data_IF_632956900486
#
_entry.id   IF_632956900486
#
_cell.length_a   1.000
_cell.length_b   1.000
_cell.length_c   1.000
_cell.angle_alpha   90.00
_cell.angle_beta   90.00
_cell.angle_gamma   90.00
#
_symmetry.space_group_name_H-M   'P 1'
#
loop_
_entity.id
_entity.type
_entity.pdbx_description
1 polymer ?
#
# COMPACT_ATOMS: atom_id res chain seq x y z
N UNK A 1 -48.71 -40.16 -5.43
CA UNK A 1 -48.08 -39.69 -5.97
C UNK A 1 -47.54 -38.14 -6.08
N UNK A 2 -48.49 -37.75 -5.19
CA UNK A 2 -48.27 -35.84 -4.79
C UNK A 2 -46.59 -35.42 -4.79
N UNK A 3 -45.54 -36.02 -4.54
CA UNK A 3 -44.63 -35.26 -3.65
C UNK A 3 -43.17 -35.23 -4.56
N UNK A 4 -43.89 -35.73 -5.80
CA UNK A 4 -42.60 -35.80 -7.23
C UNK A 4 -43.08 -34.61 -8.25
N UNK A 5 -43.96 -34.14 -8.20
CA UNK A 5 -44.05 -32.79 -9.37
C UNK A 5 -43.61 -31.58 -8.76
N UNK A 6 -43.82 -31.41 -7.83
CA UNK A 6 -42.93 -29.97 -6.73
C UNK A 6 -41.13 -29.65 -7.08
N UNK A 7 -40.62 -30.85 -7.37
CA UNK A 7 -39.15 -30.47 -7.37
C UNK A 7 -38.90 -30.48 -8.53
N UNK A 8 -39.88 -31.43 -9.86
CA UNK A 8 -39.28 -31.04 -11.24
C UNK A 8 -39.91 -29.63 -12.21
N UNK A 9 -40.61 -28.97 -11.36
CA UNK A 9 -40.94 -27.38 -11.27
C UNK A 9 -39.67 -26.67 -11.33
N UNK A 10 -39.19 -26.90 -10.17
CA UNK A 10 -38.13 -26.03 -9.90
C UNK A 10 -36.76 -26.07 -11.04
N UNK A 11 -36.17 -27.19 -10.49
CA UNK A 11 -35.11 -27.33 -11.94
C UNK A 11 -35.14 -27.21 -13.62
N UNK A 12 -36.20 -27.04 -13.86
CA UNK A 12 -36.75 -26.41 -15.35
C UNK A 12 -36.51 -25.20 -15.41
N UNK A 13 -36.66 -24.47 -14.37
CA UNK A 13 -36.68 -22.78 -13.91
C UNK A 13 -35.32 -22.02 -13.62
N UNK A 14 -34.74 -23.21 -13.27
CA UNK A 14 -33.28 -22.54 -12.63
C UNK A 14 -32.28 -23.06 -14.32
N UNK A 15 -32.91 -23.84 -14.91
CA UNK A 15 -32.01 -24.31 -16.48
C UNK A 15 -32.67 -23.52 -17.39
N UNK A 16 -33.03 -22.44 -17.49
CA UNK A 16 -33.44 -21.99 -18.15
C UNK A 16 -33.04 -20.10 -17.92
N UNK A 17 -32.58 -20.08 -16.66
CA UNK A 17 -31.76 -19.03 -16.31
C UNK A 17 -30.46 -18.89 -16.98
N UNK A 18 -29.42 -19.96 -16.80
CA UNK A 18 -28.42 -20.11 -17.57
C UNK A 18 -28.11 -20.18 -18.74
N UNK A 19 -29.16 -20.30 -19.40
CA UNK A 19 -29.03 -20.35 -21.39
C UNK A 19 -29.33 -19.20 -22.22
N UNK A 20 -29.84 -18.05 -21.47
CA UNK A 20 -29.58 -16.88 -21.61
C UNK A 20 -28.48 -15.95 -21.77
N UNK A 21 -27.17 -16.52 -21.37
CA UNK A 21 -25.57 -16.05 -21.49
C UNK A 21 -25.41 -16.55 -22.24
N UNK A 22 -24.97 -15.97 -23.42
CA UNK A 22 -23.75 -15.92 -23.97
C UNK A 22 -23.45 -16.80 -25.34
N UNK A 23 -23.45 -16.09 -26.71
CA UNK A 23 -22.66 -16.04 -27.39
C UNK A 23 -23.57 -17.22 -28.77
N UNK A 24 -23.94 -16.63 -29.95
CA UNK A 24 -22.72 -15.25 -31.11
C UNK A 24 -23.27 -15.97 -32.14
N UNK A 25 -23.58 -15.40 -33.47
CA UNK A 25 -22.82 -14.01 -34.44
C UNK A 25 -22.72 -14.59 -35.48
N UNK A 26 -23.34 -13.26 -36.46
CA UNK A 26 -22.73 -13.18 -37.43
C UNK A 26 -24.03 -12.93 -38.98
N UNK A 27 -24.47 -12.79 -39.66
CA UNK A 27 -24.22 -10.91 -39.67
C UNK A 27 -25.65 -10.20 -40.53
N UNK A 28 -25.94 -9.22 -40.22
CA UNK A 28 -26.40 -8.55 -41.67
C UNK A 28 -27.01 -7.05 -40.71
N UNK A 29 -26.58 -6.13 -40.83
CA UNK A 29 -26.98 -4.73 -40.77
C UNK A 29 -28.16 -4.39 -41.41
N UNK A 30 -29.08 -4.00 -40.62
CA UNK A 30 -29.76 -2.52 -40.54
C UNK A 30 -30.15 -1.81 -39.52
N UNK A 31 -29.68 -0.86 -39.32
CA UNK A 31 -30.39 0.03 -38.34
C UNK A 31 -31.81 0.25 -38.25
N UNK A 32 -32.85 -0.96 -38.22
CA UNK A 32 -33.80 -0.80 -37.76
C UNK A 32 -34.53 0.83 -36.72
N UNK A 33 -34.41 1.62 -37.12
CA UNK A 33 -35.21 2.21 -36.07
C UNK A 33 -36.26 1.93 -35.78
N UNK A 34 -35.87 1.89 -33.92
CA UNK A 34 -36.67 1.62 -33.35
C UNK A 34 -38.34 1.82 -33.34
N UNK A 35 -39.12 0.45 -33.39
CA UNK A 35 -40.65 1.26 -33.46
C UNK A 35 -40.93 2.16 -32.92
N UNK A 36 -41.65 3.14 -33.29
CA UNK A 36 -42.16 4.49 -32.36
C UNK A 36 -42.99 3.98 -31.64
N UNK A 37 -43.42 5.06 -30.42
CA UNK A 37 -44.09 4.52 -29.03
C UNK A 37 -45.66 4.30 -29.50
N UNK A 38 -46.21 4.67 -30.75
CA UNK A 38 -47.47 4.66 -31.17
C UNK A 38 -47.90 2.93 -31.92
N UNK A 39 -46.40 2.45 -32.66
CA UNK A 39 -46.22 1.19 -33.36
C UNK A 39 -46.21 0.23 -31.69
N UNK A 40 -45.56 0.64 -30.82
CA UNK A 40 -45.55 -0.07 -29.75
C UNK A 40 -47.32 -0.45 -29.01
N UNK A 41 -47.88 0.53 -29.32
CA UNK A 41 -49.72 0.38 -28.73
C UNK A 41 -50.14 -0.05 -29.58
N UNK A 42 -49.88 0.03 -30.71
CA UNK A 42 -50.95 -0.83 -31.68
C UNK A 42 -50.40 -2.29 -31.85
N UNK A 43 -49.02 -2.98 -31.48
CA UNK A 43 -48.70 -3.98 -31.14
C UNK A 43 -49.84 -4.75 -29.72
N UNK A 44 -49.67 -3.87 -29.04
CA UNK A 44 -50.02 -4.27 -27.36
C UNK A 44 -51.53 -3.66 -27.50
N UNK A 45 -52.40 -3.74 -28.72
CA UNK A 45 -53.71 -3.73 -28.88
C UNK A 45 -54.70 -2.69 -29.16
N UNK A 46 -54.24 -1.36 -28.65
CA UNK A 46 -54.57 -0.19 -29.26
C UNK A 46 -55.13 -0.18 -30.69
N UNK A 47 -56.41 0.28 -30.82
CA UNK A 47 -57.25 0.50 -31.50
C UNK A 47 -57.22 1.87 -32.49
N UNK A 48 -56.96 2.45 -33.20
CA UNK A 48 -57.40 3.97 -33.33
C UNK A 48 -56.22 4.66 -34.45
N UNK A 49 -55.95 5.63 -34.85
CA UNK A 49 -54.76 6.63 -35.63
C UNK A 49 -53.72 6.88 -34.61
N UNK A 50 -53.05 7.08 -35.13
CA UNK A 50 -52.01 8.03 -34.12
C UNK A 50 -51.96 9.42 -33.20
N UNK A 51 -52.86 10.13 -34.14
CA UNK A 51 -53.33 11.13 -33.45
C UNK A 51 -54.61 10.67 -32.58
N UNK A 52 -55.31 10.08 -32.61
CA UNK A 52 -56.06 9.17 -31.92
C UNK A 52 -55.64 9.06 -30.42
N UNK A 53 -54.04 8.07 -30.57
CA UNK A 53 -53.28 7.62 -29.77
C UNK A 53 -52.72 8.36 -28.82
N UNK A 54 -52.29 9.96 -29.40
CA UNK A 54 -51.92 10.98 -28.94
C UNK A 54 -52.86 11.80 -28.35
N UNK A 55 -54.27 12.18 -28.56
CA UNK A 55 -55.25 12.50 -27.72
C UNK A 55 -55.42 11.78 -26.51
N UNK A 56 -55.64 10.19 -26.40
CA UNK A 56 -55.59 9.15 -25.51
C UNK A 56 -54.81 10.00 -24.45
N UNK A 57 -53.51 9.98 -24.54
CA UNK A 57 -52.44 9.90 -23.78
C UNK A 57 -52.85 11.81 -22.88
N UNK A 58 -53.51 12.39 -23.66
CA UNK A 58 -53.39 13.91 -22.97
C UNK A 58 -54.81 14.34 -22.26
N UNK A 59 -55.48 12.21 -22.07
CA UNK A 59 -56.21 12.28 -20.50
C UNK A 59 -55.86 11.40 -19.59
N UNK A 60 -54.62 11.06 -19.94
CA UNK A 60 -54.07 10.38 -18.36
C UNK A 60 -54.32 10.98 -16.80
N UNK A 61 -54.35 10.40 -16.16
CA UNK A 61 -54.27 11.31 -15.08
C UNK A 61 -52.71 11.56 -14.80
N UNK A 62 -52.81 12.90 -13.63
CA UNK A 62 -51.34 13.32 -13.43
C UNK A 62 -51.31 12.38 -12.62
N UNK A 63 -49.50 12.83 -12.36
CA UNK A 63 -49.18 11.78 -10.98
C UNK A 63 -49.70 11.93 -10.18
N UNK A 64 -49.81 13.15 -9.68
CA UNK A 64 -50.71 14.09 -8.66
C UNK A 64 -51.75 13.38 -8.28
N UNK A 65 -52.59 12.61 -9.65
CA UNK A 65 -54.08 12.55 -9.49
C UNK A 65 -53.70 10.46 -8.75
N UNK A 66 -52.69 10.15 -9.65
CA UNK A 66 -52.14 8.86 -9.13
C UNK A 66 -51.86 8.75 -7.52
N UNK A 67 -50.98 9.89 -7.55
CA UNK A 67 -50.67 9.83 -5.23
C UNK A 67 -51.99 9.99 -4.74
N UNK A 68 -52.44 10.89 -5.17
CA UNK A 68 -53.98 10.98 -4.60
C UNK A 68 -55.10 9.92 -4.23
N UNK A 69 -54.91 9.07 -5.21
CA UNK A 69 -55.75 7.72 -5.21
C UNK A 69 -55.32 6.90 -4.54
N UNK A 70 -53.30 6.92 -4.14
CA UNK A 70 -52.78 5.98 -3.82
C UNK A 70 -52.67 6.41 -2.24
N UNK A 71 -53.51 7.58 -1.72
CA UNK A 71 -53.57 8.25 0.04
C UNK A 71 -52.94 9.20 0.25
N UNK A 72 -52.51 9.80 -1.13
CA UNK A 72 -51.66 11.43 -0.27
C UNK A 72 -52.44 11.95 -0.21
N UNK A 73 -52.41 12.72 1.09
CA UNK A 73 -53.61 13.73 1.65
C UNK A 73 -52.54 14.91 1.47
N UNK A 74 -52.80 16.16 -0.01
CA UNK A 74 -52.21 17.51 -0.08
C UNK A 74 -52.04 17.98 -0.83
N UNK A 75 -52.12 19.29 -1.62
CA UNK A 75 -52.34 19.85 -2.91
C UNK A 75 -50.92 19.51 -3.73
N UNK A 76 -51.20 19.86 -4.61
CA UNK A 76 -50.54 19.54 -5.92
C UNK A 76 -48.91 20.17 -5.67
N UNK A 77 -49.31 21.72 -5.34
CA UNK A 77 -48.03 22.05 -4.73
C UNK A 77 -47.00 21.37 -3.64
N UNK A 78 -47.73 20.46 -2.44
CA UNK A 78 -47.22 20.00 -2.00
C UNK A 78 -46.30 18.76 -1.48
N UNK A 79 -47.30 17.66 -2.58
CA UNK A 79 -46.88 17.02 -3.40
C UNK A 79 -45.77 16.96 -4.06
N UNK A 80 -45.35 18.18 -5.51
CA UNK A 80 -44.32 18.44 -5.92
C UNK A 80 -43.16 18.84 -4.87
N UNK A 81 -43.62 19.41 -4.14
CA UNK A 81 -42.32 19.47 -2.82
C UNK A 81 -41.76 18.49 -1.92
N UNK A 82 -42.70 17.11 -2.06
CA UNK A 82 -42.19 16.05 -1.30
C UNK A 82 -41.46 15.12 -2.40
N UNK A 83 -41.75 15.39 -3.34
CA UNK A 83 -40.66 15.14 -4.82
C UNK A 83 -39.19 15.76 -4.83
N UNK A 84 -39.02 16.80 -4.39
CA UNK A 84 -37.76 17.13 -4.10
C UNK A 84 -37.33 16.96 -3.26
N UNK A 85 -36.31 15.53 -3.46
CA UNK A 85 -35.11 15.21 -2.42
C UNK A 85 -34.33 16.43 -2.45
N UNK A 86 -33.44 16.60 -1.18
CA UNK A 86 -32.60 17.47 -0.82
C UNK A 86 -31.98 17.28 -1.57
N UNK A 87 -30.74 18.61 -2.66
CA UNK A 87 -29.57 18.36 -3.71
C UNK A 87 -28.94 17.55 -1.88
N UNK A 88 -28.22 16.20 -2.81
CA UNK A 88 -27.12 16.21 -2.02
C UNK A 88 -26.05 17.12 -2.05
N UNK A 89 -25.62 17.24 -0.81
CA UNK A 89 -24.54 18.37 -0.95
C UNK A 89 -23.72 17.67 -1.84
N UNK A 90 -23.36 19.41 -2.76
CA UNK A 90 -22.23 19.27 -3.65
C UNK A 90 -21.10 19.30 -2.51
N UNK A 91 -20.09 18.25 -3.09
CA UNK A 91 -18.87 18.12 -2.25
C UNK A 91 -18.03 19.37 -2.53
N UNK A 92 -17.83 20.05 -1.71
CA UNK A 92 -16.31 20.87 -1.60
C UNK A 92 -15.05 20.60 -2.41
N UNK A 93 -14.92 20.94 -3.75
CA UNK A 93 -13.64 20.90 -4.15
C UNK A 93 -12.75 20.96 -3.05
N UNK A 94 -12.25 20.00 -3.23
CA UNK A 94 -10.79 19.55 -2.38
C UNK A 94 -9.67 20.12 -2.24
N UNK A 95 -9.39 21.62 -2.12
CA UNK A 95 -8.44 22.60 -1.63
C UNK A 95 -8.53 22.73 -0.15
N UNK A 96 -7.39 21.63 0.50
CA UNK A 96 -6.99 21.87 1.70
C UNK A 96 -7.66 20.60 2.38
N UNK A 97 -8.03 19.62 2.03
CA UNK A 97 -8.38 18.30 2.50
C UNK A 97 -6.96 18.00 3.36
N UNK A 98 -6.39 17.16 4.42
CA UNK A 98 -5.36 16.90 4.87
C UNK A 98 -5.52 15.06 4.74
N UNK A 99 -4.87 14.10 4.81
CA UNK A 99 -4.94 12.97 5.41
C UNK A 99 -5.19 12.76 6.89
N UNK A 100 -4.86 13.90 7.77
CA UNK A 100 -5.33 13.83 9.08
C UNK A 100 -6.72 14.25 9.59
N UNK A 101 -6.99 15.22 8.46
CA UNK A 101 -8.82 15.66 8.14
C UNK A 101 -9.23 14.58 8.36
N UNK A 102 -9.17 13.40 7.33
CA UNK A 102 -9.72 12.16 6.83
C UNK A 102 -10.06 11.14 7.77
N UNK A 103 -8.78 11.08 8.46
CA UNK A 103 -8.57 10.31 9.65
C UNK A 103 -9.66 10.72 10.85
N UNK A 104 -9.60 12.06 10.77
CA UNK A 104 -10.32 12.00 12.21
C UNK A 104 -12.02 12.25 11.97
N UNK A 105 -12.52 12.29 10.42
CA UNK A 105 -13.66 12.01 9.98
C UNK A 105 -13.77 10.42 10.43
N UNK A 106 -13.14 9.65 9.61
CA UNK A 106 -13.07 8.42 9.80
C UNK A 106 -13.08 7.82 11.70
N UNK A 107 -12.51 8.46 12.47
CA UNK A 107 -12.44 8.41 13.97
C UNK A 107 -14.05 8.80 14.52
N UNK A 108 -14.15 9.60 14.04
CA UNK A 108 -16.15 10.39 14.00
C UNK A 108 -17.14 9.28 13.80
N UNK A 109 -16.46 8.70 12.28
CA UNK A 109 -17.59 7.59 11.79
C UNK A 109 -16.94 6.33 13.39
N UNK A 110 -16.72 6.17 13.78
CA UNK A 110 -16.36 5.03 14.82
C UNK A 110 -15.48 4.13 14.29
N UNK A 111 -14.48 4.73 13.96
CA UNK A 111 -13.12 3.79 13.52
C UNK A 111 -12.36 3.78 14.55
N UNK A 112 -11.81 2.49 14.85
CA UNK A 112 -10.58 2.32 16.08
C UNK A 112 -10.00 1.86 16.08
N UNK A 113 -9.08 2.33 14.34
CA UNK A 113 -7.41 1.69 14.21
C UNK A 113 -6.99 2.97 14.91
N UNK A 114 -5.09 2.75 14.19
CA UNK A 114 -4.58 3.82 14.57
C UNK A 114 -4.71 4.36 13.30
N UNK A 115 -3.43 5.46 13.46
CA UNK A 115 -3.58 6.57 12.06
C UNK A 115 -3.02 5.60 11.18
N UNK A 116 -2.22 4.79 11.41
CA UNK A 116 -1.22 3.91 10.39
C UNK A 116 -1.69 2.71 10.24
N UNK A 117 -2.77 2.45 10.89
CA UNK A 117 -3.86 1.38 10.60
C UNK A 117 -4.66 1.74 9.07
N UNK A 118 -5.01 3.19 9.77
CA UNK A 118 -5.80 4.04 8.72
C UNK A 118 -5.64 3.95 7.35
N UNK A 119 -4.28 4.63 7.71
CA UNK A 119 -3.33 4.81 6.17
C UNK A 119 -3.24 3.58 5.70
N UNK A 120 -2.87 2.24 6.06
CA UNK A 120 -2.69 1.03 5.21
C UNK A 120 -4.14 0.58 4.86
N UNK A 121 -4.96 0.52 5.53
CA UNK A 121 -6.36 0.44 4.97
C UNK A 121 -7.31 1.16 4.15
N UNK A 122 -6.89 1.80 3.67
CA UNK A 122 -7.98 3.40 2.82
C UNK A 122 -7.00 3.56 2.05
N UNK A 123 -5.36 3.78 1.93
CA UNK A 123 -4.54 4.28 1.24
C UNK A 123 -4.15 2.86 0.37
N UNK A 124 -4.36 2.25 0.14
CA UNK A 124 -3.69 0.81 -1.04
C UNK A 124 -2.69 1.22 -1.52
N UNK A 125 -1.52 0.56 -1.87
CA UNK A 125 -0.21 1.02 -2.13
C UNK A 125 -0.63 1.32 -4.30
N UNK A 126 -1.45 1.22 -4.52
CA UNK A 126 -1.46 0.67 -5.92
C UNK A 126 -1.99 2.03 -6.46
N UNK A 127 -2.46 2.99 -5.56
CA UNK A 127 -3.74 4.36 -5.71
C UNK A 127 -2.51 5.15 -5.50
N UNK A 128 -1.50 5.23 -4.43
CA UNK A 128 -0.55 6.19 -3.93
C UNK A 128 0.59 5.99 -4.79
N UNK A 129 1.31 4.78 -5.68
CA UNK A 129 2.48 4.64 -6.54
C UNK A 129 2.07 5.49 -7.82
N UNK A 130 0.97 6.08 -7.94
CA UNK A 130 0.74 6.62 -9.41
C UNK A 130 0.92 8.34 -8.87
N UNK A 131 0.96 8.75 -8.03
CA UNK A 131 0.90 10.17 -7.51
C UNK A 131 2.16 11.20 -7.42
N UNK A 132 3.18 10.83 -6.98
CA UNK A 132 4.73 11.44 -7.18
C UNK A 132 5.76 10.58 -6.82
N UNK A 133 7.02 11.69 -7.20
CA UNK A 133 8.33 11.08 -7.47
C UNK A 133 8.49 10.96 -5.92
N UNK A 134 8.02 11.73 -4.88
CA UNK A 134 8.43 11.94 -4.04
C UNK A 134 7.51 11.06 -2.99
N UNK A 135 6.78 10.31 -3.22
CA UNK A 135 6.13 8.72 -2.25
C UNK A 135 6.85 7.93 -2.57
N UNK A 136 7.09 7.47 -3.92
CA UNK A 136 8.18 6.32 -4.42
C UNK A 136 9.73 7.02 -3.43
N UNK A 137 9.96 7.71 -3.37
CA UNK A 137 11.31 8.24 -2.82
C UNK A 137 11.21 7.87 -1.29
N UNK A 138 9.71 8.37 -0.61
CA UNK A 138 10.01 8.14 1.00
C UNK A 138 9.50 6.63 1.19
N UNK A 139 9.20 5.82 0.38
CA UNK A 139 8.67 4.21 0.77
C UNK A 139 10.00 3.52 0.03
N UNK A 140 11.30 4.17 -0.39
CA UNK A 140 12.06 3.16 -1.26
C UNK A 140 13.34 3.39 0.52
N UNK A 141 13.08 4.54 1.46
CA UNK A 141 13.86 4.87 2.34
C UNK A 141 13.44 3.83 3.45
N UNK A 142 11.78 3.27 3.39
CA UNK A 142 11.90 2.39 4.36
C UNK A 142 12.13 1.00 4.33
N UNK A 143 13.35 1.09 2.94
CA UNK A 143 14.30 -0.17 2.68
C UNK A 143 15.24 -0.36 3.20
N UNK A 144 15.75 1.41 3.66
CA UNK A 144 17.20 0.94 3.92
C UNK A 144 17.38 1.38 4.91
N UNK A 145 18.54 1.09 5.40
CA UNK A 145 19.35 1.51 6.94
C UNK A 145 20.78 1.54 6.80
N UNK A 146 21.26 1.76 8.14
CA UNK A 146 22.55 2.48 8.15
C UNK A 146 23.01 1.19 8.91
N UNK A 147 24.23 0.95 8.31
CA UNK A 147 25.13 -0.39 8.90
C UNK A 147 26.80 0.55 9.63
N UNK A 148 26.63 -0.39 10.92
CA UNK A 148 28.23 0.17 11.38
C UNK A 148 28.35 -0.86 11.54
N UNK A 149 30.04 -0.93 11.86
CA UNK A 149 31.10 -2.26 12.12
C UNK A 149 32.10 -1.83 12.82
N UNK A 150 32.24 -2.36 14.13
CA UNK A 150 33.18 -1.69 15.17
C UNK A 150 34.40 -2.46 14.76
N UNK A 151 35.25 -1.91 14.95
CA UNK A 151 36.61 -3.01 15.01
C UNK A 151 37.66 -2.13 15.57
N UNK A 152 38.62 -2.92 16.35
CA UNK A 152 39.70 -2.91 17.20
C UNK A 152 41.14 -2.31 15.89
N UNK A 153 42.05 -1.82 16.58
CA UNK A 153 43.11 -1.62 15.88
C UNK A 153 44.43 -1.27 16.98
N UNK A 154 45.94 -1.97 17.06
CA UNK A 154 46.78 -1.54 18.27
C UNK A 154 47.98 -0.93 17.38
N UNK A 155 47.48 0.82 17.53
CA UNK A 155 47.91 1.63 17.48
C UNK A 155 49.77 1.55 18.01
N UNK A 156 50.77 1.60 17.04
CA UNK A 156 52.23 2.17 18.22
C UNK A 156 52.87 3.45 17.95
N UNK A 157 52.66 4.24 19.00
CA UNK A 157 53.76 5.35 19.25
C UNK A 157 55.06 5.08 19.54
N UNK A 158 55.48 6.40 18.63
CA UNK A 158 56.89 6.55 18.97
C UNK A 158 57.39 7.32 20.26
N UNK A 159 57.37 6.99 21.42
CA UNK A 159 57.74 7.53 22.47
C UNK A 159 58.69 8.40 22.23
N UNK A 160 58.94 9.32 22.42
CA UNK A 160 60.15 10.69 22.56
C UNK A 160 61.16 10.57 23.45
N UNK A 161 62.52 10.41 22.65
CA UNK A 161 63.71 9.99 22.80
C UNK A 161 64.63 10.91 24.47
N UNK A 162 64.16 10.29 25.55
CA UNK A 162 64.57 11.46 26.75
C UNK A 162 65.42 10.19 28.01
N UNK A 163 66.84 10.64 27.68
CA UNK A 163 67.82 10.05 28.95
C UNK A 163 68.07 9.07 28.24
N UNK A 164 68.02 8.44 26.67
CA UNK A 164 68.44 7.28 26.59
C UNK A 164 68.07 6.23 26.34
N UNK A 165 66.72 6.38 27.10
CA UNK A 165 65.49 5.24 26.65
C UNK A 165 64.40 5.71 25.78
N UNK A 166 64.49 5.26 24.46
CA UNK A 166 63.34 5.35 23.43
C UNK A 166 62.42 4.19 23.72
N UNK A 167 61.16 4.01 24.37
CA UNK A 167 60.50 3.42 23.87
C UNK A 167 58.88 3.52 23.40
N UNK A 168 58.78 2.01 22.55
CA UNK A 168 57.60 2.70 21.76
C UNK A 168 56.27 2.21 22.69
N UNK A 169 55.54 2.84 22.56
CA UNK A 169 54.49 2.56 23.55
C UNK A 169 52.90 1.55 21.98
N UNK A 170 52.26 0.76 22.45
CA UNK A 170 51.37 0.32 21.88
C UNK A 170 50.07 0.43 22.53
N UNK A 171 48.83 0.80 22.02
CA UNK A 171 47.85 0.96 22.26
C UNK A 171 46.24 0.46 21.14
N UNK A 172 45.74 -0.49 22.35
CA UNK A 172 44.85 -0.96 20.83
C UNK A 172 43.71 -0.13 21.40
N UNK A 173 42.53 0.36 19.91
CA UNK A 173 41.97 1.43 20.16
C UNK A 173 40.48 1.18 19.49
N UNK A 174 39.51 0.69 20.12
CA UNK A 174 38.19 0.82 18.63
C UNK A 174 37.80 2.17 18.14
N UNK A 175 37.32 1.61 16.88
CA UNK A 175 36.87 2.65 15.84
C UNK A 175 35.74 1.79 15.22
N UNK A 176 34.67 2.37 14.29
CA UNK A 176 33.68 1.97 13.51
C UNK A 176 34.38 2.49 12.11
N UNK A 177 33.64 1.74 11.16
CA UNK A 177 33.09 2.19 9.81
C UNK A 177 31.52 2.35 9.68
N UNK A 178 30.81 3.48 9.26
CA UNK A 178 29.44 3.60 9.11
C UNK A 178 29.33 3.45 7.33
N UNK A 179 28.23 2.59 7.00
CA UNK A 179 27.93 2.73 5.75
C UNK A 179 26.25 2.71 5.58
N UNK A 180 25.56 2.07 4.40
CA UNK A 180 24.44 1.87 4.39
C UNK A 180 23.93 0.37 4.08
N UNK A 181 22.89 0.19 4.00
CA UNK A 181 22.51 -1.24 3.87
C UNK A 181 20.92 -1.28 3.51
N UNK A 182 20.64 -2.09 2.17
CA UNK A 182 19.44 -2.48 2.12
C UNK A 182 18.52 -3.57 2.64
N UNK A 183 17.27 -3.71 2.96
CA UNK A 183 16.59 -4.79 3.50
C UNK A 183 15.95 -5.58 2.31
N UNK A 184 16.77 -6.96 1.90
CA UNK A 184 16.92 -7.10 0.68
C UNK A 184 15.33 -8.53 1.26
N UNK A 185 15.58 -8.98 2.39
CA UNK A 185 14.35 -10.08 2.49
C UNK A 185 13.77 -9.68 4.15
N UNK A 186 12.44 -9.44 4.51
CA UNK A 186 12.30 -8.96 5.97
C UNK A 186 10.83 -10.19 6.23
N UNK A 187 10.91 -10.87 7.07
CA UNK A 187 9.93 -11.51 8.33
C UNK A 187 9.57 -10.52 9.19
N UNK A 188 8.35 -9.92 9.01
CA UNK A 188 8.09 -9.20 10.02
C UNK A 188 7.76 -9.44 11.00
N UNK A 189 7.11 -11.04 11.25
CA UNK A 189 6.30 -11.69 12.41
C UNK A 189 7.97 -12.35 13.33
N UNK A 190 8.37 -13.17 12.51
CA UNK A 190 10.04 -13.31 13.22
C UNK A 190 10.71 -12.03 13.33
N UNK A 191 10.86 -10.84 13.14
CA UNK A 191 11.89 -9.49 13.25
C UNK A 191 13.07 -10.35 12.69
N UNK A 192 13.17 -11.22 11.71
CA UNK A 192 14.43 -11.80 10.72
C UNK A 192 14.64 -11.17 9.61
N UNK A 193 15.57 -10.52 9.28
CA UNK A 193 16.19 -9.83 8.11
C UNK A 193 17.47 -10.07 7.56
N UNK A 194 17.27 -10.12 5.89
CA UNK A 194 18.89 -10.32 5.15
C UNK A 194 19.11 -8.71 4.71
N UNK A 195 20.14 -8.53 4.86
CA UNK A 195 20.47 -7.29 4.63
C UNK A 195 21.92 -7.00 3.83
N UNK A 196 21.74 -6.73 2.68
CA UNK A 196 22.72 -6.33 1.41
C UNK A 196 23.60 -4.64 1.84
N UNK A 197 24.54 -5.16 1.95
CA UNK A 197 25.52 -4.19 2.07
C UNK A 197 26.88 -3.86 1.54
N UNK A 198 28.02 -2.71 1.38
CA UNK A 198 29.07 -2.94 0.55
C UNK A 198 29.99 -3.89 2.05
N UNK A 199 31.09 -4.91 1.42
CA UNK A 199 31.72 -5.15 1.88
C UNK A 199 32.86 -4.70 2.69
N UNK A 200 33.34 -3.28 2.14
CA UNK A 200 34.46 -2.73 2.85
C UNK A 200 33.62 -1.86 4.03
N UNK A 201 32.81 -1.71 4.44
CA UNK A 201 31.96 -1.46 5.88
C UNK A 201 32.12 -2.87 6.38
N UNK A 202 32.03 -3.22 6.60
CA UNK A 202 32.30 -4.74 7.50
C UNK A 202 33.95 -5.52 7.52
N UNK A 203 34.81 -4.57 6.66
CA UNK A 203 35.90 -5.27 6.47
C UNK A 203 37.12 -4.24 6.51
N UNK A 204 38.54 -4.10 7.54
CA UNK A 204 38.82 -3.26 7.16
C UNK A 204 40.47 -4.41 7.68
N UNK A 205 41.58 -3.93 6.49
CA UNK A 205 42.30 -4.81 6.25
C UNK A 205 43.80 -4.49 7.77
N UNK A 206 43.28 -3.31 8.07
CA UNK A 206 44.10 -2.46 8.98
C UNK A 206 43.12 -3.19 10.77
N UNK A 207 42.54 -3.54 10.53
CA UNK A 207 42.09 -4.27 12.06
C UNK A 207 42.43 -5.41 12.65
N UNK A 208 42.75 -5.38 13.79
CA UNK A 208 42.99 -6.48 14.67
C UNK A 208 41.49 -7.64 14.72
N UNK A 209 41.13 -7.18 14.18
CA UNK A 209 39.94 -7.90 14.69
C UNK A 209 40.11 -9.54 13.60
N UNK A 210 39.16 -10.83 14.27
CA UNK A 210 39.85 -12.01 13.09
C UNK A 210 39.04 -11.66 12.10
N UNK A 211 40.44 -12.30 10.95
CA UNK A 211 39.63 -12.35 9.49
C UNK A 211 39.16 -10.55 9.19
N UNK A 212 39.45 -9.93 9.69
CA UNK A 212 39.48 -8.59 9.11
C UNK A 212 38.13 -8.00 8.78
N UNK A 213 36.95 -9.11 9.55
CA UNK A 213 35.58 -8.74 9.27
C UNK A 213 35.17 -8.56 10.99
N UNK A 214 34.31 -7.42 10.60
CA UNK A 214 33.87 -7.37 12.57
C UNK A 214 32.42 -7.82 12.68
N UNK A 215 32.44 -8.49 13.87
CA UNK A 215 31.98 -9.66 14.61
C UNK A 215 31.00 -8.89 15.79
N UNK A 216 31.02 -7.37 15.88
CA UNK A 216 30.21 -6.65 16.11
C UNK A 216 29.54 -5.31 15.38
N UNK A 217 28.79 -5.85 15.09
CA UNK A 217 27.99 -5.02 13.69
C UNK A 217 26.40 -5.09 14.12
N UNK A 218 25.76 -3.41 13.77
CA UNK A 218 24.62 -3.26 14.15
C UNK A 218 23.84 -2.51 13.17
N UNK A 219 22.73 -2.32 12.56
CA UNK A 219 21.81 -1.54 12.01
C UNK A 219 20.81 -0.85 12.85
N UNK A 220 20.92 0.22 12.20
CA UNK A 220 19.77 1.41 12.52
C UNK A 220 18.72 1.96 11.39
N UNK A 221 17.12 2.11 11.69
CA UNK A 221 16.28 2.32 10.84
C UNK A 221 16.45 3.88 10.31
N UNK A 222 16.19 4.13 9.40
CA UNK A 222 16.58 5.27 9.28
C UNK A 222 15.28 6.31 9.41
N UNK A 223 16.26 7.55 9.80
CA UNK A 223 15.52 8.42 10.83
C UNK A 223 16.13 8.23 12.22
N UNK A 224 16.55 6.94 12.41
CA UNK A 224 16.96 6.35 13.73
C UNK A 224 17.99 6.55 14.22
N UNK A 225 18.55 7.67 14.63
CA UNK A 225 20.04 7.98 14.39
C UNK A 225 20.62 8.82 16.03
N UNK A 226 20.43 8.21 17.29
CA UNK A 226 21.22 8.41 18.37
C UNK A 226 22.46 7.58 18.71
N UNK A 227 23.92 8.14 18.14
CA UNK A 227 24.69 7.38 18.06
C UNK A 227 26.00 8.04 19.50
N UNK A 228 25.94 6.96 20.33
CA UNK A 228 26.87 7.46 21.05
C UNK A 228 28.25 6.54 21.27
N UNK A 229 29.32 6.66 22.12
CA UNK A 229 30.65 5.58 21.74
C UNK A 229 30.70 5.17 23.27
N UNK A 230 31.19 3.97 23.41
CA UNK A 230 31.07 3.44 24.89
C UNK A 230 32.54 3.93 25.70
N UNK A 231 33.23 3.37 26.20
CA UNK A 231 34.75 3.16 26.89
C UNK A 231 35.64 2.62 26.28
N UNK A 232 35.19 2.14 24.97
CA UNK A 232 36.49 1.23 24.51
C UNK A 232 36.82 2.11 22.76
N UNK A 233 35.76 3.11 22.67
CA UNK A 233 35.52 4.17 21.19
C UNK A 233 34.98 3.48 20.21
N UNK A 234 33.98 1.75 20.39
CA UNK A 234 33.27 2.00 19.64
C UNK A 234 32.26 2.77 19.86
N UNK A 235 31.17 2.92 18.20
CA UNK A 235 30.12 3.44 17.99
C UNK A 235 29.02 2.44 19.07
N UNK A 236 27.96 3.26 19.57
CA UNK A 236 26.58 2.12 19.85
C UNK A 236 25.82 3.12 19.77
N UNK A 237 24.13 2.56 19.82
CA UNK A 237 22.97 3.28 19.61
C UNK A 237 21.95 2.83 20.44
N UNK A 238 21.21 3.40 21.17
CA UNK A 238 20.16 2.77 21.72
C UNK A 238 18.98 2.39 21.03
N UNK A 239 19.09 2.36 20.07
CA UNK A 239 18.06 2.05 18.20
C UNK A 239 18.85 1.15 17.74
N UNK A 240 20.15 0.67 18.10
CA UNK A 240 21.03 -0.58 17.52
C UNK A 240 20.16 -1.77 17.15
N UNK A 241 20.33 -2.39 15.91
CA UNK A 241 19.81 -3.68 15.95
C UNK A 241 20.65 -4.63 15.44
N UNK A 242 21.03 -5.75 16.33
CA UNK A 242 22.38 -6.13 16.22
C UNK A 242 22.25 -7.19 14.83
N UNK A 243 23.49 -7.10 14.04
CA UNK A 243 23.55 -7.79 12.64
C UNK A 243 24.30 -8.56 12.71
N UNK A 244 24.80 -10.02 12.30
CA UNK A 244 25.78 -10.79 11.78
C UNK A 244 25.94 -11.10 10.35
N UNK A 245 27.87 -10.91 10.32
CA UNK A 245 27.78 -11.16 8.72
C UNK A 245 27.88 -12.68 8.36
N UNK A 246 27.15 -12.84 7.49
CA UNK A 246 26.43 -14.22 6.86
C UNK A 246 27.88 -14.97 5.24
N UNK A 247 28.27 -13.43 4.87
CA UNK A 247 28.98 -13.69 3.22
C UNK A 247 29.02 -12.46 2.51
N UNK A 248 30.09 -12.55 1.58
CA UNK A 248 30.01 -11.57 0.89
C UNK A 248 31.70 -11.41 0.03
N UNK A 249 31.66 -10.96 -0.81
CA UNK A 249 32.72 -11.00 -2.43
C UNK A 249 33.25 -9.26 -1.87
N UNK A 250 34.51 -9.72 -1.50
CA UNK A 250 35.37 -8.58 -2.09
C UNK A 250 35.80 -8.07 -3.41
N UNK A 251 35.56 -8.55 -4.30
CA UNK A 251 35.42 -8.31 -5.48
C UNK A 251 34.45 -7.79 -6.07
N UNK A 252 33.46 -7.66 -5.92
CA UNK A 252 32.62 -7.12 -6.43
C UNK A 252 31.42 -6.11 -4.77
N UNK A 253 32.35 -5.84 -3.84
CA UNK A 253 32.52 -5.07 -2.69
C UNK A 253 30.75 -5.28 -2.37
N UNK A 254 30.31 -6.26 -1.88
CA UNK A 254 28.93 -6.46 -1.38
C UNK A 254 29.32 -7.57 -0.28
N UNK A 255 28.26 -7.02 0.90
CA UNK A 255 28.42 -7.82 2.04
C UNK A 255 26.44 -8.90 2.58
N UNK A 256 26.53 -9.56 2.65
CA UNK A 256 25.02 -10.03 3.23
C UNK A 256 25.13 -10.38 4.98
N UNK A 257 24.46 -9.51 5.57
CA UNK A 257 24.22 -9.48 6.83
C UNK A 257 23.23 -10.02 7.36
N UNK A 258 22.54 -10.88 8.69
CA UNK A 258 21.36 -11.47 9.03
C UNK A 258 20.95 -10.83 10.46
N UNK A 259 19.47 -10.16 11.18
CA UNK A 259 19.11 -10.07 11.59
C UNK A 259 18.62 -10.85 12.25
N UNK A 260 18.24 -11.48 13.69
CA UNK A 260 17.54 -12.48 13.67
C UNK A 260 16.72 -12.02 15.17
N UNK A 261 15.58 -12.11 15.14
CA UNK A 261 14.58 -11.99 16.11
C UNK A 261 14.42 -10.14 16.83
N UNK A 262 14.51 -9.37 15.98
CA UNK A 262 14.46 -7.76 16.43
C UNK A 262 12.81 -7.64 16.43
N UNK A 263 12.33 -7.04 17.72
CA UNK A 263 11.53 -6.43 18.16
C UNK A 263 11.41 -5.21 17.40
N UNK A 264 12.08 -4.08 17.71
CA UNK A 264 12.86 -2.79 16.53
C UNK A 264 12.10 -3.12 15.11
N UNK A 265 12.55 -4.46 14.69
CA UNK A 265 12.20 -4.37 13.34
C UNK A 265 10.78 -5.12 13.01
N UNK A 266 9.96 -5.76 13.97
CA UNK A 266 8.36 -6.17 13.73
C UNK A 266 7.59 -4.99 14.10
N UNK A 267 8.28 -4.09 15.23
CA UNK A 267 7.30 -2.96 15.86
C UNK A 267 7.74 -1.25 14.50
N UNK A 268 8.04 -1.87 13.64
CA UNK A 268 8.92 -0.53 12.22
C UNK A 268 7.69 -0.64 10.95
N UNK A 269 7.54 0.74 10.10
CA UNK A 269 7.64 0.64 9.20
C UNK A 269 8.87 0.37 8.02
N UNK A 270 9.72 -0.22 8.56
CA UNK A 270 10.70 -0.97 7.78
C UNK A 270 10.08 -2.34 7.02
N UNK A 271 10.02 -2.33 5.27
CA UNK A 271 10.06 -3.34 4.31
C UNK A 271 11.09 -3.61 3.70
N UNK A 272 10.82 -4.78 2.89
CA UNK A 272 11.95 -5.26 2.05
C UNK A 272 11.83 -4.88 0.80
N UNK A 273 12.84 -4.60 -0.22
CA UNK A 273 12.84 -4.22 -1.61
C UNK A 273 12.16 -5.10 -2.52
N UNK A 274 11.49 -3.87 -3.30
CA UNK A 274 10.92 -4.69 -4.67
C UNK A 274 11.70 -4.73 -5.73
N UNK A 275 12.39 -6.11 -5.62
CA UNK A 275 13.48 -6.29 -6.84
C UNK A 275 13.07 -6.28 -8.27
N UNK A 276 13.32 -4.90 -9.39
CA UNK A 276 12.72 -5.29 -10.48
C UNK A 276 13.91 -6.11 -11.10
N UNK A 277 13.08 -6.42 -12.71
CA UNK A 277 13.85 -7.20 -13.55
C UNK A 277 14.63 -6.22 -14.20
N UNK A 278 16.21 -6.80 -13.93
CA UNK A 278 17.31 -6.07 -14.99
C UNK A 278 17.05 -5.69 -16.53
N UNK A 279 15.75 -6.90 -16.88
CA UNK A 279 15.64 -7.03 -18.51
C UNK A 279 14.70 -6.01 -18.74
N UNK A 280 14.20 -5.50 -17.82
CA UNK A 280 12.59 -4.61 -18.60
C UNK A 280 13.27 -3.14 -17.77
N UNK A 281 14.31 -2.81 -17.66
CA UNK A 281 15.35 -1.60 -17.61
C UNK A 281 15.66 -1.28 -18.90
N UNK A 282 14.56 -0.30 -19.90
CA UNK A 282 14.93 0.51 -21.04
C UNK A 282 15.88 1.85 -20.93
N UNK A 283 17.15 1.89 -20.89
CA UNK A 283 17.69 3.05 -20.83
C UNK A 283 17.53 3.89 -21.44
#
# INVERSE_FOLDING_TARGET
MKKRIAISVVVIAVIAALVFCLVGCGDTLVASSGLSAYDIAVKNGFVGTEKEWLASLANGQSAYDIAVKNGFEGTETEWLASLQGTNGLDGKDAEDITIEDVYQAALDAGYEGSFLDFVGEYLDDTTISAVSSEVIANQAVLSVVSVYANFTQTVTYSGGWYWGSGGSQSRTQGYAAGGSGVIYYLDKEAGDAYIITNYHVVYDADSDVAGHISDDIFVTLYGNHYLTKDSDNHVTSIYAIPATYVGGSMTYDIAVLKVTGSELLKNSAASQVSVGDSNQITV
#
